data_IF_398761503779
#
_entry.id   IF_398761503779
#
_cell.length_a   1.000
_cell.length_b   1.000
_cell.length_c   1.000
_cell.angle_alpha   90.00
_cell.angle_beta   90.00
_cell.angle_gamma   90.00
#
_symmetry.space_group_name_H-M   'P 1'
#
loop_
_entity.id
_entity.type
_entity.pdbx_description
1 polymer ?
#
# COMPACT_ATOMS: atom_id res chain seq x y z
N UNK A 1 27.70 -24.08 9.46
CA UNK A 1 27.42 -23.69 10.69
C UNK A 1 26.37 -22.50 10.01
N UNK A 2 25.39 -22.28 10.87
CA UNK A 2 24.43 -20.56 10.17
C UNK A 2 24.42 -19.63 11.34
N UNK A 3 24.61 -18.25 11.67
CA UNK A 3 24.10 -17.25 12.06
C UNK A 3 23.57 -16.23 11.56
N UNK A 4 22.61 -15.91 12.17
CA UNK A 4 21.96 -14.79 12.00
C UNK A 4 21.67 -13.29 12.71
N UNK A 5 22.06 -12.27 12.43
CA UNK A 5 22.36 -11.35 13.15
C UNK A 5 21.51 -9.99 13.02
N UNK A 6 20.74 -9.97 13.82
CA UNK A 6 20.16 -8.77 14.09
C UNK A 6 20.02 -7.65 15.25
N UNK A 7 20.31 -6.19 14.38
CA UNK A 7 20.20 -4.98 15.42
C UNK A 7 19.23 -4.63 16.40
N UNK A 8 17.97 -5.02 16.15
CA UNK A 8 17.00 -5.27 16.92
C UNK A 8 16.70 -6.33 17.94
N UNK A 9 16.56 -5.99 19.46
CA UNK A 9 16.29 -7.37 20.31
C UNK A 9 15.34 -8.09 19.65
N UNK A 10 14.38 -7.82 18.87
CA UNK A 10 13.46 -9.10 18.42
C UNK A 10 13.39 -9.31 16.94
N UNK A 11 12.92 -10.42 16.20
CA UNK A 11 12.94 -10.82 15.24
C UNK A 11 12.02 -9.95 14.41
N UNK A 12 11.63 -10.22 12.93
CA UNK A 12 10.69 -9.47 12.44
C UNK A 12 10.74 -8.51 11.27
N UNK A 13 11.84 -7.60 11.53
CA UNK A 13 12.27 -6.43 10.73
C UNK A 13 11.03 -5.28 10.67
N UNK A 14 10.58 -4.93 9.36
CA UNK A 14 9.53 -4.18 9.02
C UNK A 14 8.12 -4.50 9.23
N UNK A 15 8.00 -6.06 9.19
CA UNK A 15 6.61 -7.04 9.50
C UNK A 15 6.70 -7.13 11.14
N UNK A 16 7.00 -6.33 12.08
CA UNK A 16 6.89 -6.30 13.67
C UNK A 16 5.73 -5.51 13.87
N UNK A 17 5.42 -6.00 15.33
CA UNK A 17 4.01 -5.49 16.00
C UNK A 17 4.55 -4.91 17.46
N UNK A 18 4.21 -3.89 17.77
CA UNK A 18 4.23 -3.08 18.87
C UNK A 18 3.00 -3.14 20.00
N UNK A 19 2.95 -3.36 21.26
CA UNK A 19 1.75 -3.12 22.00
C UNK A 19 1.99 -1.83 22.74
N UNK A 20 1.01 -1.34 22.79
CA UNK A 20 1.56 0.14 23.70
C UNK A 20 1.21 -0.55 25.03
N UNK A 21 1.31 0.72 26.14
CA UNK A 21 1.37 0.61 27.32
C UNK A 21 -0.04 0.78 28.01
N UNK A 22 -1.09 0.79 26.90
CA UNK A 22 -2.54 0.42 27.35
C UNK A 22 -3.22 -0.89 26.11
N UNK A 23 -2.38 -1.14 25.73
CA UNK A 23 -2.85 -2.44 25.34
C UNK A 23 -2.97 -2.78 24.02
N UNK A 24 -3.14 -1.50 22.85
CA UNK A 24 -3.21 -1.14 21.79
C UNK A 24 -2.05 -2.06 21.00
N UNK A 25 -2.46 -2.84 19.65
CA UNK A 25 -1.44 -3.40 19.11
C UNK A 25 -0.84 -2.68 17.89
N UNK A 26 -0.22 -2.70 17.30
CA UNK A 26 0.21 -1.28 16.02
C UNK A 26 1.68 -2.60 15.29
N UNK A 27 0.94 -3.03 14.00
CA UNK A 27 1.81 -3.32 12.82
C UNK A 27 2.81 -2.14 12.45
N UNK A 28 3.74 -2.35 12.40
CA UNK A 28 4.53 -1.39 11.78
C UNK A 28 4.46 -1.09 9.96
N UNK A 29 3.43 -1.30 10.00
CA UNK A 29 2.92 -0.71 8.56
C UNK A 29 1.43 -1.84 8.32
N UNK A 30 0.42 -1.45 6.91
CA UNK A 30 -0.33 -2.56 6.97
C UNK A 30 0.08 -4.12 6.46
N UNK A 31 0.18 -4.93 6.98
CA UNK A 31 0.22 -6.39 6.68
C UNK A 31 -1.02 -6.95 7.11
N UNK A 32 -0.95 -7.85 5.35
CA UNK A 32 -2.08 -8.69 4.95
C UNK A 32 -1.56 -10.22 3.99
N UNK A 33 -1.75 -10.75 4.36
CA UNK A 33 -1.96 -12.46 3.40
C UNK A 33 -2.97 -12.54 2.74
N UNK A 34 -2.63 -12.83 1.08
CA UNK A 34 -3.50 -13.40 0.56
C UNK A 34 -4.35 -12.17 -0.53
N UNK A 35 -5.23 -12.31 -1.41
CA UNK A 35 -6.08 -11.41 -2.23
C UNK A 35 -6.55 -10.54 -1.73
N UNK A 36 -7.08 -9.26 -2.38
CA UNK A 36 -7.60 -8.04 -1.83
C UNK A 36 -8.75 -7.32 -2.09
N UNK A 37 -9.75 -7.50 -1.37
CA UNK A 37 -11.26 -6.92 -1.92
C UNK A 37 -12.18 -5.81 -1.35
N UNK A 38 -11.65 -5.54 -0.02
CA UNK A 38 -12.68 -4.74 0.85
C UNK A 38 -11.86 -3.21 0.89
N UNK A 39 -11.93 -2.89 0.31
CA UNK A 39 -11.20 -1.09 0.34
C UNK A 39 -12.11 -0.27 -0.19
N UNK A 40 -12.02 1.14 0.24
CA UNK A 40 -12.31 2.25 -0.71
C UNK A 40 -11.28 3.17 -0.70
N UNK A 41 -12.26 3.79 -1.82
CA UNK A 41 -11.31 5.36 -1.84
C UNK A 41 -11.71 6.29 -1.01
N UNK A 42 -11.62 7.11 -0.32
CA UNK A 42 -12.36 8.62 -0.03
C UNK A 42 -11.94 9.69 -1.10
N UNK A 43 -13.50 9.94 -2.01
CA UNK A 43 -13.23 10.99 -2.75
C UNK A 43 -14.36 12.40 -2.32
N UNK A 44 -14.46 12.93 -1.11
CA UNK A 44 -15.36 13.28 -0.76
C UNK A 44 -15.20 15.17 -1.99
N UNK A 45 -13.69 15.29 -2.04
CA UNK A 45 -13.83 16.25 -2.91
C UNK A 45 -14.12 16.07 -4.61
N UNK A 46 -14.57 14.92 -4.86
CA UNK A 46 -15.41 15.53 -5.95
C UNK A 46 -16.99 14.73 -6.01
N UNK A 47 -17.12 13.79 -4.64
CA UNK A 47 -18.76 13.56 -4.22
C UNK A 47 -19.51 14.82 -3.40
N UNK A 48 -18.65 15.46 -3.10
CA UNK A 48 -19.25 16.58 -2.18
C UNK A 48 -20.37 16.61 -1.41
N UNK A 49 -20.98 15.28 -0.70
CA UNK A 49 -22.11 15.09 0.12
C UNK A 49 -21.47 15.25 1.57
N UNK A 50 -22.11 16.23 2.00
CA UNK A 50 -21.63 16.77 3.59
C UNK A 50 -22.52 15.88 4.46
N UNK A 51 -24.06 15.74 4.24
CA UNK A 51 -24.79 15.21 4.62
C UNK A 51 -24.85 13.97 4.81
N UNK A 52 -24.24 13.26 3.91
CA UNK A 52 -24.25 11.33 4.18
C UNK A 52 -22.28 10.98 3.66
N UNK A 53 -22.21 11.57 4.72
CA UNK A 53 -20.38 10.99 4.40
C UNK A 53 -20.11 9.85 4.26
N UNK A 54 -20.54 8.72 4.06
CA UNK A 54 -20.27 7.71 3.31
C UNK A 54 -20.56 7.46 2.34
N UNK A 55 -21.46 8.50 1.60
CA UNK A 55 -21.82 8.34 0.09
C UNK A 55 -20.46 8.64 -0.47
N UNK A 56 -19.22 9.53 0.19
CA UNK A 56 -17.95 10.16 -0.66
C UNK A 56 -17.38 8.53 -0.31
N UNK A 57 -17.45 7.80 -0.02
CA UNK A 57 -16.51 6.50 -0.30
C UNK A 57 -16.68 5.66 -1.71
N UNK A 58 -15.94 5.17 -1.73
CA UNK A 58 -16.50 4.79 -3.62
C UNK A 58 -15.07 3.36 -3.36
N UNK A 59 -15.81 1.83 -4.36
CA UNK A 59 -15.27 0.84 -3.94
C UNK A 59 -13.70 1.18 -4.39
N UNK A 60 -12.58 0.62 -4.74
CA UNK A 60 -11.31 0.20 -4.81
C UNK A 60 -11.70 -0.50 -5.83
N UNK A 61 -11.10 -1.02 -7.36
CA UNK A 61 -10.09 0.28 -7.54
C UNK A 61 -10.54 1.44 -8.20
N UNK A 62 -10.13 2.46 -7.84
CA UNK A 62 -10.62 3.81 -8.28
C UNK A 62 -11.59 3.84 -10.06
N UNK A 63 -10.55 3.66 -10.79
CA UNK A 63 -10.89 3.76 -12.30
C UNK A 63 -12.25 2.43 -12.26
N UNK A 64 -12.45 1.44 -11.61
CA UNK A 64 -13.92 0.70 -11.63
C UNK A 64 -15.44 1.22 -10.84
N UNK A 65 -14.23 2.81 -10.46
CA UNK A 65 -15.72 3.12 -9.59
C UNK A 65 -15.87 4.45 -9.94
N UNK A 66 -15.56 4.75 -11.50
CA UNK A 66 -15.51 5.94 -12.14
C UNK A 66 -17.52 5.92 -12.31
N UNK A 67 -18.31 4.91 -12.40
CA UNK A 67 -20.05 5.39 -11.92
C UNK A 67 -20.60 6.25 -10.96
N UNK A 68 -19.46 5.80 -9.87
CA UNK A 68 -20.33 6.66 -8.45
C UNK A 68 -20.02 8.09 -8.66
N UNK A 69 -19.13 8.63 -9.97
CA UNK A 69 -18.85 9.80 -10.20
C UNK A 69 -20.07 11.00 -10.32
N UNK A 70 -20.06 11.96 -9.86
CA UNK A 70 -21.05 13.19 -10.45
C UNK A 70 -21.11 12.87 -12.21
N UNK A 71 -22.48 13.29 -12.82
CA UNK A 71 -22.52 12.85 -14.32
C UNK A 71 -21.13 13.62 -15.08
N UNK A 72 -21.26 14.69 -14.76
CA UNK A 72 -19.99 15.64 -15.83
C UNK A 72 -18.65 14.94 -15.64
N UNK A 73 -17.78 14.40 -14.60
CA UNK A 73 -16.51 13.55 -14.32
C UNK A 73 -16.98 12.46 -14.47
N UNK A 74 -17.86 11.43 -14.50
CA UNK A 74 -17.91 10.05 -15.03
C UNK A 74 -17.68 10.21 -16.38
N UNK A 75 -18.47 11.32 -17.13
CA UNK A 75 -19.00 11.74 -18.54
C UNK A 75 -17.74 11.65 -19.78
N UNK A 76 -16.95 12.42 -18.73
CA UNK A 76 -15.16 12.75 -18.92
C UNK A 76 -14.22 11.67 -18.80
N UNK A 77 -14.12 11.45 -17.18
CA UNK A 77 -13.71 9.85 -17.42
C UNK A 77 -13.84 8.82 -18.40
N UNK A 78 -14.91 8.71 -18.89
CA UNK A 78 -15.71 7.60 -19.82
C UNK A 78 -15.02 8.04 -21.17
N UNK A 79 -15.48 8.70 -21.58
CA UNK A 79 -14.78 9.45 -22.98
C UNK A 79 -12.99 9.32 -23.44
N UNK A 80 -12.47 9.77 -22.11
CA UNK A 80 -10.86 9.73 -22.00
C UNK A 80 -10.29 8.13 -21.80
N UNK A 81 -10.75 7.78 -21.17
CA UNK A 81 -10.25 6.22 -20.85
C UNK A 81 -10.71 5.52 -22.20
N UNK A 82 -11.61 5.63 -23.02
CA UNK A 82 -12.26 4.70 -23.94
C UNK A 82 -11.02 5.42 -24.88
N UNK A 83 -10.29 6.97 -25.65
CA UNK A 83 -9.47 7.52 -26.43
C UNK A 83 -8.26 6.89 -25.56
N UNK A 84 -7.76 6.66 -24.71
CA UNK A 84 -6.57 6.51 -24.06
C UNK A 84 -5.74 5.48 -24.71
N UNK A 85 -6.96 4.42 -25.07
CA UNK A 85 -6.69 2.81 -25.90
C UNK A 85 -5.96 3.16 -27.17
N UNK A 86 -5.65 4.40 -27.24
CA UNK A 86 -5.45 4.41 -29.01
C UNK A 86 -3.91 5.14 -29.11
N UNK A 87 -3.13 5.47 -27.77
CA UNK A 87 -1.92 6.13 -27.79
C UNK A 87 -0.48 4.74 -28.08
N UNK A 88 0.00 5.22 -29.53
CA UNK A 88 1.15 4.63 -29.89
C UNK A 88 2.58 4.74 -29.94
N UNK A 89 2.77 5.62 -28.22
CA UNK A 89 3.99 5.56 -28.23
C UNK A 89 4.03 4.76 -26.64
N UNK A 90 5.16 4.12 -26.23
CA UNK A 90 5.33 3.60 -24.92
C UNK A 90 5.63 5.20 -23.66
N UNK A 91 5.01 4.82 -22.68
CA UNK A 91 5.10 6.07 -21.57
C UNK A 91 6.87 5.71 -21.08
N UNK A 92 6.97 7.17 -21.02
CA UNK A 92 8.34 7.35 -20.49
C UNK A 92 8.60 7.22 -19.02
N UNK A 93 7.50 7.88 -18.38
CA UNK A 93 7.37 7.70 -17.21
C UNK A 93 5.90 6.98 -16.21
N UNK A 94 5.73 7.24 -15.22
CA UNK A 94 4.54 6.99 -14.25
C UNK A 94 3.56 7.80 -14.70
N UNK A 95 3.84 9.25 -14.58
CA UNK A 95 2.99 10.59 -15.58
C UNK A 95 2.17 10.36 -16.71
N UNK A 96 3.58 9.98 -17.73
CA UNK A 96 2.91 9.53 -18.75
C UNK A 96 2.05 8.04 -18.81
N UNK A 97 2.78 7.52 -17.91
CA UNK A 97 1.78 5.64 -18.05
C UNK A 97 0.45 6.07 -17.71
N UNK A 98 0.04 6.60 -16.61
CA UNK A 98 -1.00 6.87 -16.18
C UNK A 98 -2.36 7.54 -16.68
N UNK A 99 -1.71 9.00 -17.47
CA UNK A 99 -2.45 9.81 -18.55
C UNK A 99 -2.30 8.95 -19.29
N UNK A 100 -2.12 8.05 -20.37
CA UNK A 100 -2.53 6.92 -21.20
C UNK A 100 -3.36 5.35 -20.91
N UNK A 101 -3.30 5.46 -19.63
CA UNK A 101 -4.22 4.47 -18.95
C UNK A 101 -5.27 5.25 -18.69
N UNK A 102 -5.36 5.90 -17.94
CA UNK A 102 -6.83 6.30 -16.95
C UNK A 102 -7.47 7.90 -17.83
N UNK A 103 -6.05 8.55 -18.49
CA UNK A 103 -7.03 9.90 -18.88
C UNK A 103 -6.73 11.23 -17.72
N UNK A 104 -6.98 12.33 -18.43
CA UNK A 104 -6.34 13.60 -17.26
C UNK A 104 -6.97 13.13 -16.39
N UNK A 105 -8.17 13.36 -16.56
CA UNK A 105 -9.27 13.76 -15.56
C UNK A 105 -9.13 12.55 -14.25
N UNK A 106 -9.36 11.51 -14.19
CA UNK A 106 -9.08 10.45 -13.11
C UNK A 106 -7.51 10.34 -12.60
N UNK A 107 -6.91 11.03 -13.49
CA UNK A 107 -4.85 11.34 -13.16
C UNK A 107 -5.10 12.33 -12.50
N UNK A 108 -5.85 13.72 -12.51
CA UNK A 108 -5.91 14.97 -11.48
C UNK A 108 -6.48 14.29 -10.27
N UNK A 109 -7.75 14.29 -10.61
CA UNK A 109 -8.45 13.62 -9.19
C UNK A 109 -8.14 12.57 -8.31
N UNK A 110 -7.21 11.64 -8.36
CA UNK A 110 -7.08 10.81 -8.03
C UNK A 110 -5.68 9.95 -8.00
N UNK A 111 -5.45 9.94 -8.97
CA UNK A 111 -4.04 8.87 -9.58
C UNK A 111 -2.97 9.43 -9.15
N UNK A 112 -2.65 10.67 -9.52
CA UNK A 112 -1.73 11.49 -9.30
C UNK A 112 -1.77 12.08 -7.76
N UNK A 113 -2.64 13.13 -6.94
CA UNK A 113 -2.74 12.77 -5.43
C UNK A 113 -2.27 11.92 -4.84
N UNK A 114 -3.15 10.51 -4.95
CA UNK A 114 -2.88 9.10 -4.24
C UNK A 114 -1.55 9.07 -4.12
N UNK A 115 -0.69 8.41 -5.52
CA UNK A 115 0.80 8.08 -5.66
C UNK A 115 1.72 9.33 -5.45
N UNK A 116 1.28 10.44 -5.62
CA UNK A 116 2.71 11.62 -5.34
C UNK A 116 2.88 11.65 -3.50
N UNK A 117 1.12 11.53 -3.10
CA UNK A 117 1.51 11.17 -1.48
C UNK A 117 1.74 10.27 -0.81
N UNK A 118 1.84 8.57 -1.58
CA UNK A 118 2.15 7.18 -0.95
C UNK A 118 3.91 7.37 -1.82
N UNK A 119 4.46 8.43 -2.41
CA UNK A 119 5.52 7.99 -2.99
C UNK A 119 6.55 8.76 -2.65
N UNK A 120 5.69 9.89 -2.21
CA UNK A 120 6.61 11.46 -2.20
C UNK A 120 7.78 11.67 -2.73
N UNK A 121 7.30 11.36 -4.45
CA UNK A 121 7.92 11.63 -5.23
C UNK A 121 7.25 12.24 -6.36
N UNK A 122 7.24 13.43 -7.79
CA UNK A 122 6.61 13.37 -9.08
C UNK A 122 6.51 12.14 -9.44
N UNK A 123 4.85 11.97 -10.36
CA UNK A 123 5.08 10.91 -11.19
C UNK A 123 6.20 10.78 -12.24
N UNK A 124 6.61 12.21 -12.96
CA UNK A 124 7.06 12.16 -13.61
C UNK A 124 8.54 11.79 -13.73
N UNK A 125 9.05 11.90 -12.33
CA UNK A 125 10.43 11.12 -12.13
C UNK A 125 10.10 9.76 -11.97
N UNK A 126 9.48 9.26 -11.81
CA UNK A 126 9.22 7.99 -11.70
C UNK A 126 9.28 6.66 -12.65
N UNK A 127 9.84 5.83 -13.18
CA UNK A 127 9.60 4.88 -14.29
C UNK A 127 8.30 4.17 -14.03
N UNK A 128 7.93 3.48 -15.28
CA UNK A 128 6.76 3.00 -15.49
C UNK A 128 6.47 1.14 -15.38
N UNK A 129 8.22 0.65 -15.31
CA UNK A 129 8.20 -0.84 -15.45
C UNK A 129 7.67 -1.51 -14.76
N UNK A 130 7.39 -1.27 -13.21
CA UNK A 130 6.42 -1.98 -12.23
C UNK A 130 5.26 -1.98 -12.03
N UNK A 131 4.79 -1.04 -12.89
CA UNK A 131 3.21 -1.05 -12.84
C UNK A 131 2.77 -1.10 -14.08
N UNK A 132 3.41 -1.52 -15.25
CA UNK A 132 2.64 -2.02 -16.87
C UNK A 132 2.23 -2.91 -17.51
N UNK A 133 2.48 -4.34 -16.26
CA UNK A 133 1.59 -5.46 -16.38
C UNK A 133 1.08 -5.55 -15.08
N UNK A 134 0.78 -4.45 -14.26
CA UNK A 134 0.36 -5.17 -12.51
C UNK A 134 -1.17 -3.88 -12.37
N UNK A 135 -1.30 -2.52 -13.19
CA UNK A 135 -2.38 -2.02 -13.15
C UNK A 135 -3.18 -3.06 -13.79
N UNK A 136 -4.62 -3.62 -12.98
CA UNK A 136 -5.94 -3.75 -14.27
C UNK A 136 -6.15 -2.79 -14.93
N UNK A 137 -6.77 -2.74 -16.30
CA UNK A 137 -7.22 -2.52 -16.58
C UNK A 137 -8.50 -2.52 -16.81
N UNK A 138 -9.46 -1.38 -16.87
CA UNK A 138 -10.92 -1.68 -16.38
C UNK A 138 -11.91 -1.98 -18.54
N UNK A 139 -12.66 -2.97 -18.05
CA UNK A 139 -13.26 -3.43 -18.91
C UNK A 139 -14.09 -2.55 -19.52
N UNK A 140 -14.05 -1.44 -20.50
CA UNK A 140 -14.36 -0.51 -21.15
C UNK A 140 -16.20 -0.59 -21.13
N UNK A 141 -16.04 -1.59 -21.91
CA UNK A 141 -17.96 -2.20 -22.00
C UNK A 141 -18.41 -2.36 -20.97
N UNK A 142 -17.92 -3.36 -20.07
CA UNK A 142 -18.62 -2.74 -18.31
C UNK A 142 -18.59 -1.42 -18.04
N UNK A 143 -17.55 -0.66 -17.73
CA UNK A 143 -17.43 0.24 -17.27
C UNK A 143 -18.73 1.32 -17.82
N UNK A 144 -18.92 1.13 -19.28
CA UNK A 144 -20.31 1.61 -20.14
C UNK A 144 -21.47 1.43 -19.36
N UNK A 145 -21.77 0.08 -19.15
CA UNK A 145 -23.00 -0.23 -18.91
C UNK A 145 -22.77 0.17 -17.19
N UNK A 146 -22.36 -0.19 -16.53
CA UNK A 146 -22.09 -0.05 -15.21
C UNK A 146 -22.45 1.75 -15.11
N UNK A 147 -21.99 2.18 -16.06
CA UNK A 147 -22.11 4.47 -15.95
C UNK A 147 -23.78 4.39 -15.98
N UNK A 148 -24.43 3.12 -16.51
CA UNK A 148 -25.82 4.01 -16.69
C UNK A 148 -26.99 3.34 -15.25
N UNK A 149 -26.13 2.50 -14.22
CA UNK A 149 -26.74 1.67 -13.15
C UNK A 149 -26.97 3.35 -12.24
N UNK A 150 -28.30 3.11 -11.44
CA UNK A 150 -28.23 3.87 -9.85
C UNK A 150 -27.08 3.69 -9.29
N UNK A 151 -26.84 4.17 -7.86
CA UNK A 151 -25.83 3.57 -6.85
C UNK A 151 -26.04 2.77 -6.15
N UNK A 152 -27.73 2.45 -6.01
CA UNK A 152 -28.19 1.57 -5.27
C UNK A 152 -28.08 0.22 -6.14
N UNK A 153 -28.27 0.79 -7.46
CA UNK A 153 -27.73 -0.93 -8.44
C UNK A 153 -26.44 -1.29 -8.66
N UNK A 154 -25.35 0.07 -8.08
CA UNK A 154 -23.97 -0.47 -8.16
C UNK A 154 -23.54 -1.09 -7.03
N UNK A 155 -24.07 -0.54 -5.87
CA UNK A 155 -23.97 -1.03 -4.45
C UNK A 155 -24.16 -2.65 -4.46
N UNK A 156 -25.48 -3.17 -4.78
CA UNK A 156 -25.83 -4.40 -5.37
C UNK A 156 -24.97 -5.23 -5.92
N UNK A 157 -24.44 -4.79 -6.90
CA UNK A 157 -23.28 -5.51 -7.84
C UNK A 157 -22.45 -5.75 -6.89
N UNK A 158 -21.59 -4.56 -6.21
CA UNK A 158 -20.61 -4.54 -5.69
C UNK A 158 -20.88 -5.36 -4.11
N UNK A 159 -21.84 -6.09 -3.48
CA UNK A 159 -22.18 -6.99 -2.31
C UNK A 159 -22.16 -8.01 -3.17
N UNK A 160 -22.86 -8.29 -4.23
CA UNK A 160 -22.56 -9.80 -5.19
C UNK A 160 -21.39 -10.30 -5.56
N UNK A 161 -20.17 -9.40 -5.67
CA UNK A 161 -18.94 -10.17 -6.42
C UNK A 161 -18.46 -10.30 -4.71
N UNK A 162 -17.91 -11.21 -5.60
CA UNK A 162 -16.83 -12.75 -4.45
C UNK A 162 -15.63 -11.43 -3.95
N UNK A 163 -15.97 -11.31 -2.77
CA UNK A 163 -14.66 -10.52 -1.37
C UNK A 163 -13.81 -11.41 -1.54
N UNK A 164 -12.63 -10.80 -2.32
CA UNK A 164 -11.41 -11.42 -1.73
C UNK A 164 -10.77 -12.05 -0.43
N UNK A 165 -10.76 -12.47 0.05
CA UNK A 165 -10.62 -12.51 1.65
C UNK A 165 -8.84 -12.54 1.62
N UNK A 166 -8.07 -11.96 2.57
CA UNK A 166 -6.74 -12.02 3.43
C UNK A 166 -7.00 -12.35 4.53
N UNK A 167 -6.08 -12.86 5.24
CA UNK A 167 -5.62 -13.66 6.53
C UNK A 167 -4.80 -12.42 6.81
N UNK A 168 -5.60 -12.75 8.63
CA UNK A 168 -4.83 -11.73 9.31
C UNK A 168 -4.33 -12.87 10.67
N UNK A 169 -3.53 -12.85 11.47
CA UNK A 169 -3.68 -13.99 12.59
C UNK A 169 -4.45 -13.35 13.48
N UNK A 170 -5.89 -14.23 13.88
CA UNK A 170 -6.86 -13.59 14.70
C UNK A 170 -6.52 -14.22 16.03
N UNK A 171 -5.43 -14.98 16.76
CA UNK A 171 -5.12 -15.16 18.31
C UNK A 171 -4.11 -15.03 18.59
N UNK A 172 -3.23 -13.93 17.43
CA UNK A 172 -1.87 -13.10 17.91
C UNK A 172 -1.74 -12.15 18.37
N UNK A 173 -0.86 -10.95 18.53
CA UNK A 173 -0.67 -9.83 19.10
C UNK A 173 -0.16 -9.26 17.51
N UNK A 174 -0.68 -9.52 16.64
CA UNK A 174 -0.80 -8.53 15.13
C UNK A 174 1.01 -9.38 14.45
N UNK A 175 0.97 -9.28 13.25
CA UNK A 175 1.88 -10.09 12.39
C UNK A 175 3.14 -10.16 12.81
N UNK A 176 3.74 -9.44 13.78
CA UNK A 176 5.05 -9.34 14.19
C UNK A 176 5.04 -10.86 15.30
N UNK A 177 4.18 -11.75 15.81
CA UNK A 177 3.85 -13.13 16.92
C UNK A 177 4.11 -14.23 15.75
N UNK A 178 4.16 -13.50 14.19
CA UNK A 178 4.37 -14.81 13.33
C UNK A 178 5.68 -15.39 13.34
N UNK A 179 6.09 -14.21 12.64
CA UNK A 179 7.84 -14.20 12.87
C UNK A 179 8.72 -14.75 13.79
N UNK A 180 7.74 -14.34 15.18
CA UNK A 180 8.71 -14.71 16.63
C UNK A 180 8.04 -16.17 16.55
N UNK A 181 6.88 -16.59 15.99
CA UNK A 181 6.81 -17.81 16.24
C UNK A 181 7.56 -18.63 15.23
N UNK A 182 8.16 -18.30 13.80
CA UNK A 182 8.70 -18.72 12.84
C UNK A 182 10.33 -18.81 13.33
N UNK A 183 10.61 -17.97 13.69
CA UNK A 183 11.77 -17.75 14.35
C UNK A 183 12.53 -19.21 15.75
N UNK A 184 10.82 -19.38 16.34
CA UNK A 184 11.37 -20.34 17.37
C UNK A 184 11.56 -21.67 17.35
N UNK A 185 11.08 -21.82 15.82
CA UNK A 185 11.01 -23.41 15.61
C UNK A 185 12.85 -23.39 14.86
N UNK A 186 13.25 -22.43 14.46
CA UNK A 186 15.06 -22.72 13.98
C UNK A 186 16.02 -22.52 15.37
N UNK A 187 16.95 -23.15 15.33
CA UNK A 187 18.21 -23.76 16.29
C UNK A 187 17.97 -21.73 17.20
N UNK A 188 17.94 -21.40 18.31
CA UNK A 188 17.99 -20.65 18.97
C UNK A 188 19.25 -20.14 18.53
N UNK A 189 20.25 -21.31 18.84
CA UNK A 189 21.93 -20.35 18.91
C UNK A 189 21.90 -19.70 17.87
N UNK A 190 21.60 -19.70 16.42
CA UNK A 190 21.65 -19.20 15.37
C UNK A 190 22.18 -17.63 15.45
N UNK A 191 20.88 -17.47 16.18
CA UNK A 191 20.64 -15.80 16.48
C UNK A 191 21.61 -15.08 17.35
N UNK A 192 21.62 -13.88 16.79
CA UNK A 192 22.25 -12.41 17.91
C UNK A 192 21.16 -11.99 17.41
N UNK A 193 20.45 -11.26 18.56
CA UNK A 193 19.82 -10.49 18.83
C UNK A 193 20.51 -8.70 19.35
N UNK A 194 20.04 -7.71 19.07
CA UNK A 194 20.73 -6.78 19.74
C UNK A 194 21.95 -6.16 19.11
N UNK A 195 22.52 -6.81 18.28
CA UNK A 195 24.04 -6.81 18.06
C UNK A 195 23.85 -5.90 16.49
N UNK A 196 24.46 -4.61 16.17
CA UNK A 196 24.77 -3.80 14.63
C UNK A 196 25.46 -5.17 14.07
N UNK A 197 25.36 -5.06 13.18
CA UNK A 197 26.30 -6.13 11.86
C UNK A 197 27.47 -5.67 11.77
N UNK A 198 27.31 -4.17 11.92
CA UNK A 198 29.13 -3.12 11.21
C UNK A 198 29.98 -3.50 12.27
N UNK A 199 29.76 -3.26 13.87
CA UNK A 199 30.72 -3.70 15.07
C UNK A 199 29.78 -4.28 16.01
N UNK A 200 29.75 -5.67 15.87
CA UNK A 200 28.69 -6.28 17.20
C UNK A 200 29.63 -5.82 18.32
N UNK A 201 28.79 -5.44 19.39
CA UNK A 201 28.51 -4.91 20.45
C UNK A 201 29.68 -5.36 21.47
N UNK A 202 29.94 -6.62 20.86
CA UNK A 202 31.39 -7.41 21.10
C UNK A 202 32.96 -7.14 20.80
N UNK A 203 32.81 -6.26 19.64
CA UNK A 203 33.84 -6.22 18.92
C UNK A 203 34.10 -7.26 18.21
N UNK A 204 33.56 -8.70 18.30
CA UNK A 204 34.10 -10.00 17.53
C UNK A 204 33.99 -9.71 16.05
N UNK A 205 34.88 -10.05 15.59
CA UNK A 205 34.99 -10.56 14.41
C UNK A 205 34.76 -12.10 13.95
N UNK A 206 33.43 -12.31 13.23
CA UNK A 206 32.28 -13.35 12.71
C UNK A 206 33.41 -13.72 11.44
N UNK A 207 33.63 -14.99 11.08
CA UNK A 207 34.40 -15.29 9.99
C UNK A 207 33.16 -16.04 9.14
N UNK A 208 32.95 -15.67 7.37
CA UNK A 208 32.03 -16.54 6.47
C UNK A 208 32.48 -16.86 5.94
N UNK A 209 31.84 -17.97 5.32
CA UNK A 209 32.12 -18.22 3.78
C UNK A 209 30.91 -17.79 2.74
N UNK A 210 30.19 -17.43 3.31
CA UNK A 210 28.88 -16.49 2.25
C UNK A 210 28.38 -15.58 3.50
N UNK A 211 27.70 -14.48 2.60
CA UNK A 211 26.92 -13.51 3.53
C UNK A 211 25.61 -13.25 2.60
N UNK A 212 24.51 -13.32 3.33
CA UNK A 212 22.87 -13.01 2.67
C UNK A 212 23.01 -11.86 3.90
N UNK A 213 23.05 -10.66 2.98
CA UNK A 213 21.94 -9.36 3.78
C UNK A 213 20.83 -9.20 3.06
N UNK A 214 20.48 -8.75 4.32
CA UNK A 214 18.80 -8.19 4.13
C UNK A 214 19.12 -6.91 4.65
N UNK A 215 19.51 -6.11 4.88
CA UNK A 215 19.96 -4.45 5.35
C UNK A 215 19.61 -3.93 4.23
N UNK A 216 19.20 -2.37 4.23
CA UNK A 216 19.20 -2.01 3.05
C UNK A 216 20.23 -1.64 1.97
N UNK A 217 20.83 -1.84 0.78
CA UNK A 217 21.91 -1.95 -0.10
C UNK A 217 22.63 -0.70 0.18
N UNK A 218 22.07 0.27 -0.10
CA UNK A 218 22.80 1.55 0.24
C UNK A 218 23.49 1.89 1.69
N UNK A 219 23.09 1.01 2.61
CA UNK A 219 23.89 1.17 4.18
C UNK A 219 24.83 -0.23 3.85
N UNK A 220 24.68 -1.38 3.46
CA UNK A 220 25.75 -2.13 2.89
C UNK A 220 26.75 -1.80 2.26
N UNK A 221 26.15 -0.68 1.13
CA UNK A 221 27.77 -0.45 0.36
C UNK A 221 28.37 0.29 0.79
N UNK A 222 27.52 1.40 1.98
CA UNK A 222 28.68 2.19 2.84
C UNK A 222 29.52 1.76 3.66
N UNK A 223 29.03 0.94 4.61
CA UNK A 223 30.28 -0.31 5.44
C UNK A 223 30.90 -1.13 4.88
N UNK A 224 30.48 -1.72 3.39
CA UNK A 224 31.71 -2.38 3.11
C UNK A 224 32.80 -2.01 1.97
N UNK A 225 32.56 -1.01 1.45
CA UNK A 225 33.43 -0.27 0.78
C UNK A 225 33.34 -0.89 -1.03
N UNK A 226 32.72 -1.92 -1.07
CA UNK A 226 33.09 -2.68 -2.08
C UNK A 226 32.67 -1.90 -3.24
N UNK A 227 31.42 -0.97 -3.20
CA UNK A 227 31.16 0.17 -4.40
C UNK A 227 31.49 1.31 -4.07
N UNK A 228 31.22 1.82 -4.88
CA UNK A 228 30.94 3.48 -5.26
C UNK A 228 29.33 3.59 -4.34
N UNK A 229 29.62 4.75 -3.81
CA UNK A 229 28.32 5.09 -3.43
C UNK A 229 26.92 5.27 -4.20
N UNK A 230 25.98 4.23 -3.11
CA UNK A 230 25.14 4.36 -4.06
C UNK A 230 23.73 5.09 -3.81
N UNK A 231 23.78 5.69 -4.88
CA UNK A 231 22.43 6.77 -4.95
C UNK A 231 21.14 6.63 -5.13
N UNK A 232 20.23 5.60 -4.03
CA UNK A 232 19.46 5.19 -4.39
C UNK A 232 18.33 6.31 -3.71
N UNK A 233 16.96 6.48 -4.28
CA UNK A 233 15.80 6.93 -3.45
C UNK A 233 15.22 5.97 -2.35
N UNK A 234 14.66 6.69 -1.68
CA UNK A 234 13.63 5.97 -0.71
C UNK A 234 12.18 7.02 0.29
N UNK A 235 11.02 6.50 0.88
CA UNK A 235 10.89 7.44 1.23
C UNK A 235 10.57 6.51 2.62
N UNK A 236 10.36 7.68 3.23
CA UNK A 236 10.36 7.47 5.18
C UNK A 236 8.50 7.58 5.38
N UNK A 237 8.35 6.12 5.97
CA UNK A 237 6.82 6.23 6.63
C UNK A 237 6.22 6.63 7.96
N UNK A 238 5.71 7.61 8.28
CA UNK A 238 5.59 7.83 9.99
C UNK A 238 4.09 6.83 10.09
N UNK A 239 4.33 5.97 10.76
CA UNK A 239 3.20 5.22 11.86
C UNK A 239 2.56 6.04 12.96
N UNK A 240 1.08 6.19 12.46
CA UNK A 240 -0.04 6.83 13.38
C UNK A 240 -1.34 5.87 13.94
N UNK A 241 -1.00 5.56 15.30
CA UNK A 241 -1.78 4.41 16.06
C UNK A 241 -2.52 5.87 16.99
N UNK A 242 -3.94 5.47 16.70
CA UNK A 242 -5.13 6.13 17.67
C UNK A 242 -6.26 5.24 17.61
N UNK A 243 -5.79 4.73 19.03
CA UNK A 243 -6.67 4.16 19.78
C UNK A 243 -8.16 4.83 20.04
N UNK A 244 -9.25 4.05 19.81
CA UNK A 244 -10.75 4.43 20.31
C UNK A 244 -11.46 3.73 21.22
N UNK A 245 -12.22 4.01 21.79
CA UNK A 245 -12.88 3.75 22.47
C UNK A 245 -14.84 3.47 21.87
N UNK A 246 -15.07 1.70 21.92
CA UNK A 246 -16.42 1.39 21.36
C UNK A 246 -17.51 2.12 22.20
N UNK A 247 -18.75 2.10 21.03
CA UNK A 247 -18.74 1.42 19.34
C UNK A 247 -17.88 2.21 18.62
N UNK A 248 -18.08 1.22 17.65
CA UNK A 248 -17.46 1.56 16.33
C UNK A 248 -18.62 2.53 15.30
N UNK A 249 -18.93 2.76 14.49
CA UNK A 249 -20.15 2.92 13.40
C UNK A 249 -19.84 1.76 12.50
N UNK A 250 -20.97 1.24 12.42
CA UNK A 250 -21.26 0.01 11.32
C UNK A 250 -20.67 0.31 10.14
N UNK A 251 -20.87 1.47 9.37
CA UNK A 251 -19.86 1.07 7.80
C UNK A 251 -18.82 1.12 8.52
N UNK A 252 -18.13 1.42 9.49
CA UNK A 252 -16.60 1.42 9.61
C UNK A 252 -16.40 0.05 9.86
N UNK A 253 -16.91 -0.57 10.85
CA UNK A 253 -17.01 -2.37 11.46
C UNK A 253 -16.56 -3.16 9.99
N UNK A 254 -16.59 -2.50 8.66
CA UNK A 254 -16.83 -3.53 7.31
C UNK A 254 -15.25 -3.24 7.00
N UNK A 255 -14.89 -1.68 7.00
CA UNK A 255 -13.82 -1.53 6.32
C UNK A 255 -12.64 -2.27 6.90
N UNK A 256 -11.24 -2.65 6.04
CA UNK A 256 -10.08 -3.06 6.30
C UNK A 256 -8.87 -2.23 6.00
N UNK A 257 -9.02 -1.31 5.02
CA UNK A 257 -8.17 -0.08 4.77
C UNK A 257 -8.84 1.08 3.93
N UNK A 258 -8.17 2.07 3.81
CA UNK A 258 -8.67 3.24 2.97
C UNK A 258 -7.62 3.82 1.91
N UNK A 259 -8.23 4.48 1.04
CA UNK A 259 -7.48 5.47 0.41
C UNK A 259 -7.95 7.12 0.26
N UNK A 260 -6.65 7.63 0.55
CA UNK A 260 -7.14 9.48 0.81
C UNK A 260 -6.38 9.91 -0.18
N UNK A 261 -6.97 10.91 -1.46
CA UNK A 261 -6.21 11.36 -2.63
C UNK A 261 -5.98 12.60 -1.79
N UNK A 262 -6.81 13.27 -1.17
CA UNK A 262 -6.55 14.83 -0.80
C UNK A 262 -5.76 15.51 -0.56
N UNK A 263 -5.20 16.22 -1.12
CA UNK A 263 -3.71 16.70 0.27
C UNK A 263 -4.35 17.91 1.37
N UNK A 264 -5.37 18.21 1.72
CA UNK A 264 -5.33 18.37 2.96
C UNK A 264 -5.62 17.18 3.75
N UNK A 265 -5.64 15.81 3.47
CA UNK A 265 -5.82 14.72 4.73
C UNK A 265 -3.67 14.06 4.62
N UNK A 266 -3.07 14.09 5.26
CA UNK A 266 -1.73 14.21 5.76
C UNK A 266 -1.53 12.30 5.59
N UNK A 267 -2.47 11.25 5.49
CA UNK A 267 -1.74 10.29 5.50
C UNK A 267 -3.11 9.88 3.65
N UNK A 268 -2.01 8.99 3.62
CA UNK A 268 -2.20 8.00 2.29
C UNK A 268 -3.76 7.30 2.29
#
# INVERSE_FOLDING_TARGET
>A
EVVVIEKEDEVGGLARSVTDRRGFTWDLGVHVTGNFLCKDAYMRHIVEDDDNVEVNYVPYPVQDSIPYFPEEIKLQCLEEISSASTAQEPAKNFDEFTLHTFGPTLQEIFIRPYNEKVWTVPLAEMNCVWVENRVPRTCIDDLKRRCRLTREELDAEEDDKTKSMFRYPSNLRGIGELWRTIASELPETWFRLGDPVVVLKSGALINYDYVISTMPVVELGRISGLCPKIALRHSKVVLVGIGMRRPQPEFTEQLSWLYFPQPDIIFY
#
